data_IF_683174509263
#
_entry.id   IF_683174509263
#
_cell.length_a   1.000
_cell.length_b   1.000
_cell.length_c   1.000
_cell.angle_alpha   90.00
_cell.angle_beta   90.00
_cell.angle_gamma   90.00
#
_symmetry.space_group_name_H-M   'P 1'
#
loop_
_entity.id
_entity.type
_entity.pdbx_description
1 polymer ?
#
# COMPACT_ATOMS: atom_id res chain seq x y z
N UNK A 1 -10.30 7.50 5.07
CA UNK A 1 -8.72 7.87 5.57
C UNK A 1 -8.61 9.19 6.53
N UNK A 2 -8.93 8.98 7.91
CA UNK A 2 -7.93 10.05 8.89
C UNK A 2 -6.06 10.29 8.27
N UNK A 3 -5.83 11.21 8.11
CA UNK A 3 -4.39 11.04 8.14
C UNK A 3 -3.62 11.93 9.23
N UNK A 4 -5.13 11.99 10.62
CA UNK A 4 -4.36 13.33 11.27
C UNK A 4 -3.81 13.21 12.28
N UNK A 5 -3.08 11.86 12.66
CA UNK A 5 -2.29 11.00 13.58
C UNK A 5 -1.06 10.35 12.69
N UNK A 6 -0.79 10.60 11.69
CA UNK A 6 0.11 9.88 11.41
C UNK A 6 0.34 8.37 11.05
N UNK A 7 -1.18 7.98 11.09
CA UNK A 7 -1.64 6.37 11.68
C UNK A 7 -2.08 5.99 10.51
N UNK A 8 -1.86 4.32 9.62
CA UNK A 8 -2.59 4.06 8.44
C UNK A 8 -3.04 2.54 9.29
N UNK A 9 -4.53 2.01 9.48
CA UNK A 9 -4.90 1.00 9.93
C UNK A 9 -5.17 0.18 8.73
N UNK A 10 -4.74 -0.83 8.39
CA UNK A 10 -5.16 -1.85 7.69
C UNK A 10 -5.97 -2.74 7.61
N UNK A 11 -7.50 -2.78 7.50
CA UNK A 11 -8.13 -3.29 7.83
C UNK A 11 -8.98 -4.16 6.42
N UNK A 12 -8.76 -4.15 4.95
CA UNK A 12 -9.36 -4.44 3.87
C UNK A 12 -7.85 -4.63 2.68
N UNK A 13 -8.10 -5.41 2.29
CA UNK A 13 -7.91 -5.94 1.12
C UNK A 13 -8.23 -6.16 -0.09
N UNK A 14 -7.73 -6.01 -1.53
CA UNK A 14 -8.35 -6.15 -2.70
C UNK A 14 -7.76 -7.17 -3.28
N UNK A 15 -8.49 -8.14 -3.90
CA UNK A 15 -7.94 -9.76 -5.09
C UNK A 15 -8.35 -9.49 -5.74
N UNK A 16 -7.99 -10.16 -7.00
CA UNK A 16 -8.45 -10.51 -8.06
C UNK A 16 -9.04 -11.83 -8.84
N UNK A 17 -9.74 -12.87 -7.62
CA UNK A 17 -9.44 -14.05 -8.28
C UNK A 17 -10.50 -14.39 -9.74
N UNK A 18 -10.46 -14.97 -11.04
CA UNK A 18 -10.71 -14.77 -12.49
C UNK A 18 -10.79 -13.38 -12.97
N UNK A 19 -9.93 -12.75 -12.32
CA UNK A 19 -10.05 -11.19 -13.16
C UNK A 19 -11.15 -10.16 -12.36
N UNK A 20 -11.57 -10.90 -11.31
CA UNK A 20 -12.81 -9.90 -10.47
C UNK A 20 -12.37 -9.23 -9.11
N UNK A 21 -12.05 -8.28 -9.43
CA UNK A 21 -11.58 -7.01 -8.22
C UNK A 21 -12.64 -7.42 -7.04
N UNK A 22 -12.39 -7.78 -5.97
CA UNK A 22 -13.29 -8.08 -4.89
C UNK A 22 -12.18 -7.52 -3.62
N UNK A 23 -12.97 -6.90 -2.65
CA UNK A 23 -12.67 -5.59 -1.53
C UNK A 23 -13.69 -6.96 -0.82
N UNK A 24 -12.61 -7.68 0.38
CA UNK A 24 -12.63 -8.31 1.49
C UNK A 24 -12.11 -7.71 2.61
N UNK A 25 -12.83 -7.44 3.59
CA UNK A 25 -12.47 -7.31 4.84
C UNK A 25 -11.59 -8.20 5.27
N UNK A 26 -10.21 -7.82 6.13
CA UNK A 26 -9.10 -8.92 6.63
C UNK A 26 -10.09 -10.03 7.58
N UNK A 27 -10.19 -11.04 7.35
CA UNK A 27 -11.04 -12.01 8.22
C UNK A 27 -10.12 -12.89 9.32
N UNK A 28 -8.68 -11.81 10.07
CA UNK A 28 -8.22 -12.52 10.80
C UNK A 28 -7.81 -11.67 11.83
N UNK A 29 -7.77 -10.99 13.22
CA UNK A 29 -7.33 -10.67 14.22
C UNK A 29 -5.40 -9.87 14.01
N UNK A 30 -4.79 -11.04 13.17
CA UNK A 30 -3.32 -10.57 12.98
C UNK A 30 -3.20 -9.90 11.46
N UNK A 31 -3.92 -9.53 10.87
CA UNK A 31 -4.08 -8.97 9.36
C UNK A 31 -4.35 -7.70 9.85
N UNK A 32 -4.98 -6.92 11.04
CA UNK A 32 -5.37 -6.12 11.56
C UNK A 32 -4.58 -4.97 12.38
N UNK A 33 -3.84 -3.97 11.64
CA UNK A 33 -2.67 -3.36 11.94
C UNK A 33 -2.96 -2.00 11.75
N UNK A 34 -2.05 -1.20 12.60
CA UNK A 34 -1.85 0.09 12.61
C UNK A 34 -0.31 0.27 12.24
N UNK A 35 0.05 1.29 11.58
CA UNK A 35 1.58 1.42 10.98
C UNK A 35 1.61 2.80 10.85
N UNK A 36 2.65 3.15 11.34
CA UNK A 36 3.20 4.48 11.73
C UNK A 36 3.80 4.68 10.68
N UNK A 37 3.17 6.25 9.92
CA UNK A 37 3.98 6.74 8.75
C UNK A 37 4.34 8.15 9.09
N UNK A 38 5.83 7.72 8.72
CA UNK A 38 6.47 9.47 9.05
C UNK A 38 6.36 10.48 7.69
N UNK A 39 6.47 11.96 8.44
CA UNK A 39 6.01 13.24 7.41
C UNK A 39 6.10 12.80 6.52
N UNK A 40 7.40 12.28 5.42
CA UNK A 40 7.46 12.45 4.16
C UNK A 40 6.66 11.36 3.12
N UNK A 41 6.26 10.55 3.95
CA UNK A 41 4.95 9.44 3.55
C UNK A 41 3.89 10.07 3.54
N UNK A 42 3.85 11.22 4.62
CA UNK A 42 2.60 11.55 5.09
C UNK A 42 2.49 12.51 3.78
N UNK A 43 3.28 13.37 3.84
CA UNK A 43 3.11 14.72 2.52
C UNK A 43 3.11 13.78 0.95
N UNK A 44 3.61 12.97 0.70
CA UNK A 44 3.38 12.52 -0.46
C UNK A 44 1.72 11.73 -0.64
N UNK A 45 1.33 11.41 0.21
CA UNK A 45 -0.41 10.59 0.39
C UNK A 45 -1.16 12.12 -0.01
N UNK A 46 -0.96 13.46 0.99
CA UNK A 46 -1.81 14.34 0.92
C UNK A 46 -1.56 15.31 -0.78
N UNK A 47 -0.63 15.14 -1.07
CA UNK A 47 -0.06 15.46 -2.54
C UNK A 47 -1.14 14.28 -3.47
N UNK A 48 -0.55 13.69 -3.72
CA UNK A 48 -1.76 12.61 -4.36
C UNK A 48 -3.35 12.57 -3.85
N UNK A 49 -3.93 12.93 -2.22
CA UNK A 49 -5.26 13.30 -2.51
C UNK A 49 -5.72 14.69 -3.01
N UNK A 50 -4.93 15.15 -3.04
CA UNK A 50 -5.05 16.25 -3.79
C UNK A 50 -5.19 16.52 -5.59
N UNK A 51 -4.18 15.93 -5.89
CA UNK A 51 -3.99 15.59 -7.46
C UNK A 51 -5.47 14.74 -7.86
N UNK A 52 -6.48 13.71 -6.81
CA UNK A 52 -7.84 13.87 -7.34
C UNK A 52 -8.35 14.38 -6.92
N UNK A 53 -8.22 15.61 -6.14
CA UNK A 53 -9.61 16.42 -6.30
C UNK A 53 -9.46 17.23 -7.00
N UNK A 54 -8.12 17.47 -7.85
CA UNK A 54 -7.92 18.20 -9.03
C UNK A 54 -8.52 17.75 -9.95
N UNK A 55 -7.90 16.57 -10.06
CA UNK A 55 -8.89 15.49 -11.74
C UNK A 55 -10.57 15.40 -11.10
N UNK A 56 -11.41 15.42 -10.37
CA UNK A 56 -12.69 15.47 -9.62
C UNK A 56 -13.16 16.60 -10.54
N UNK A 57 -12.26 18.12 -9.75
CA UNK A 57 -13.16 18.83 -10.63
C UNK A 57 -13.07 19.39 -12.26
N UNK A 58 -11.30 18.61 -12.57
CA UNK A 58 -11.60 18.77 -13.97
C UNK A 58 -12.59 17.77 -14.73
N UNK A 59 -13.01 16.93 -14.41
CA UNK A 59 -13.73 15.93 -15.06
C UNK A 59 -15.36 15.75 -14.65
N UNK A 60 -15.61 16.52 -13.53
CA UNK A 60 -16.95 16.77 -12.93
C UNK A 60 -17.45 15.24 -12.55
N UNK A 61 -16.55 14.26 -12.59
CA UNK A 61 -16.47 13.06 -11.58
C UNK A 61 -16.35 13.09 -10.42
N UNK A 62 -17.39 12.69 -9.29
CA UNK A 62 -17.23 12.66 -8.06
C UNK A 62 -15.94 11.47 -7.85
N UNK A 63 -15.21 11.87 -7.31
CA UNK A 63 -13.72 10.84 -6.92
C UNK A 63 -14.50 10.30 -5.29
N UNK A 64 -15.00 9.17 -5.69
CA UNK A 64 -14.57 8.11 -5.11
C UNK A 64 -15.57 8.64 -3.82
N UNK A 65 -17.04 7.50 -3.82
CA UNK A 65 -17.75 7.48 -2.63
C UNK A 65 -16.79 6.54 -1.36
N UNK A 66 -16.91 5.34 -2.47
CA UNK A 66 -16.34 4.26 -1.64
C UNK A 66 -15.19 4.45 -0.75
N UNK A 67 -14.46 5.50 -1.03
CA UNK A 67 -12.89 6.23 0.21
C UNK A 67 -11.37 5.61 -0.35
N UNK A 68 -11.77 4.80 -1.73
CA UNK A 68 -10.42 4.17 -1.64
C UNK A 68 -8.88 5.42 -2.41
N UNK A 69 -7.81 5.52 -1.40
CA UNK A 69 -6.90 5.92 -1.67
C UNK A 69 -6.33 5.89 -3.10
N UNK A 70 -5.93 4.81 -3.41
CA UNK A 70 -6.15 4.45 -5.32
C UNK A 70 -7.00 4.13 -5.47
N UNK A 71 -7.76 4.62 -7.16
CA UNK A 71 -8.78 4.61 -7.42
C UNK A 71 -8.49 4.75 -8.53
N UNK A 72 -9.44 3.97 -9.83
CA UNK A 72 -9.38 4.84 -10.91
C UNK A 72 -10.26 6.38 -11.30
N UNK A 73 -10.30 6.71 -12.19
CA UNK A 73 -11.14 8.25 -12.01
C UNK A 73 -12.64 8.33 -12.08
N UNK A 74 -13.43 7.24 -11.96
CA UNK A 74 -15.03 6.83 -11.79
C UNK A 74 -15.03 6.12 -10.02
N UNK A 75 -13.79 6.37 -9.46
CA UNK A 75 -13.46 6.01 -8.05
C UNK A 75 -14.13 4.33 -7.75
N UNK A 76 -13.38 3.43 -8.75
CA UNK A 76 -14.09 2.51 -8.36
C UNK A 76 -12.51 1.62 -7.98
N UNK A 77 -12.43 0.44 -7.69
CA UNK A 77 -10.71 0.37 -7.13
C UNK A 77 -9.97 -0.50 -8.43
N UNK A 78 -8.61 0.30 -7.88
CA UNK A 78 -7.61 -0.41 -9.36
C UNK A 78 -7.68 -1.94 -9.13
N UNK A 79 -7.51 -2.77 -9.88
CA UNK A 79 -6.87 -3.94 -10.02
C UNK A 79 -5.14 -3.92 -9.36
N UNK A 80 -5.40 -5.13 -8.48
CA UNK A 80 -3.74 -5.02 -7.78
C UNK A 80 -2.66 -5.07 -8.73
N UNK A 81 -2.75 -5.97 -9.79
CA UNK A 81 -1.55 -5.39 -10.98
C UNK A 81 -1.16 -4.59 -11.52
N UNK A 82 -2.25 -3.70 -11.49
CA UNK A 82 -2.02 -2.40 -11.85
C UNK A 82 -0.57 -1.97 -11.33
N UNK A 83 -0.54 -2.46 -10.00
CA UNK A 83 0.44 -1.71 -9.48
C UNK A 83 1.88 -2.59 -9.46
N UNK A 84 2.09 -3.94 -9.70
CA UNK A 84 2.74 -4.72 -10.27
C UNK A 84 3.64 -3.90 -11.52
N UNK A 85 2.28 -4.14 -12.45
CA UNK A 85 2.76 -3.85 -14.06
C UNK A 85 3.26 -1.98 -13.80
N UNK A 86 3.11 -1.68 -13.37
CA UNK A 86 3.22 0.19 -13.25
C UNK A 86 4.75 0.24 -12.66
N UNK A 87 4.91 -0.41 -11.40
CA UNK A 87 5.96 -0.77 -10.57
C UNK A 87 7.11 -1.55 -11.98
N UNK A 88 7.37 -2.16 -12.68
CA UNK A 88 7.56 -2.80 -13.72
C UNK A 88 7.81 -2.37 -14.61
N UNK A 89 6.79 -1.24 -15.72
CA UNK A 89 7.43 -0.32 -16.25
C UNK A 89 8.46 0.42 -15.88
N UNK A 90 8.24 1.07 -14.56
CA UNK A 90 8.71 2.70 -14.26
C UNK A 90 10.25 1.78 -14.45
N UNK A 91 10.71 0.12 -13.79
CA UNK A 91 11.82 -0.23 -13.43
C UNK A 91 12.41 -0.17 -15.03
N UNK A 92 12.00 -1.01 -15.64
CA UNK A 92 12.61 -1.21 -16.86
C UNK A 92 12.61 0.56 -17.89
N UNK A 93 11.92 1.03 -17.48
CA UNK A 93 12.29 2.90 -18.25
C UNK A 93 13.54 3.19 -17.45
N UNK A 94 13.80 3.33 -16.17
CA UNK A 94 14.83 3.81 -15.64
C UNK A 94 16.54 3.19 -15.88
N UNK A 95 15.83 1.61 -16.70
CA UNK A 95 17.40 0.80 -16.83
C UNK A 95 17.50 0.11 -15.94
N UNK A 96 16.62 -0.03 -14.47
CA UNK A 96 17.27 -0.54 -13.22
C UNK A 96 17.03 -2.58 -13.37
N UNK A 97 17.50 -2.81 -13.18
CA UNK A 97 17.11 -4.47 -13.16
C UNK A 97 16.04 -5.38 -12.37
N UNK A 98 15.64 -6.13 -12.60
CA UNK A 98 14.54 -6.76 -12.78
C UNK A 98 13.98 -6.70 -10.89
N UNK A 99 13.18 -5.67 -10.52
CA UNK A 99 13.10 -5.98 -8.86
C UNK A 99 11.17 -5.89 -9.28
N UNK A 100 10.34 -6.49 -8.45
CA UNK A 100 9.18 -6.91 -8.01
C UNK A 100 8.62 -5.65 -7.21
N UNK A 101 7.41 -5.50 -7.24
CA UNK A 101 6.96 -4.09 -6.21
C UNK A 101 7.14 -4.88 -4.64
N UNK A 102 6.75 -6.60 -4.55
CA UNK A 102 6.90 -6.83 -3.42
C UNK A 102 8.22 -6.84 -3.36
N UNK A 103 9.37 -6.90 -3.51
CA UNK A 103 10.98 -6.69 -2.88
C UNK A 103 11.00 -5.36 -2.44
N UNK A 104 10.21 -4.47 -2.36
CA UNK A 104 10.13 -2.84 -1.62
C UNK A 104 9.79 -3.33 -0.26
N UNK A 105 8.72 -4.58 -0.09
CA UNK A 105 8.64 -4.85 1.05
C UNK A 105 9.88 -5.66 1.94
N UNK A 106 10.39 -6.35 1.13
CA UNK A 106 11.47 -6.96 1.89
C UNK A 106 12.35 -6.27 2.11
N UNK A 107 12.87 -5.46 1.54
CA UNK A 107 13.64 -4.11 1.55
C UNK A 107 13.57 -3.37 2.49
N UNK A 108 11.91 -2.75 2.95
CA UNK A 108 11.76 -1.89 4.04
C UNK A 108 11.65 -3.17 5.37
N UNK A 109 11.58 -4.17 5.55
CA UNK A 109 11.84 -5.14 6.65
C UNK A 109 13.62 -5.30 6.78
N UNK A 110 14.37 -5.57 5.88
CA UNK A 110 15.52 -5.66 6.01
C UNK A 110 16.68 -4.11 6.91
N UNK A 111 15.93 -2.98 6.51
CA UNK A 111 16.66 -1.76 6.69
C UNK A 111 16.17 -1.68 8.61
N UNK A 112 14.10 -1.96 8.72
CA UNK A 112 14.08 -1.63 9.85
C UNK A 112 15.05 -3.03 11.16
N UNK A 113 15.01 -3.86 10.55
CA UNK A 113 16.21 -5.01 11.01
C UNK A 113 17.90 -4.54 11.02
N UNK A 114 18.01 -3.87 10.16
CA UNK A 114 19.51 -3.42 10.28
C UNK A 114 19.29 -2.11 10.89
N UNK A 115 19.02 -1.57 11.10
CA UNK A 115 18.68 -0.18 12.29
C UNK A 115 18.43 -1.27 13.65
N UNK A 116 18.25 -2.50 14.28
CA UNK A 116 18.29 -2.64 15.22
C UNK A 116 16.97 -2.75 15.79
N UNK A 117 15.77 -2.53 15.16
CA UNK A 117 14.51 -2.57 15.52
C UNK A 117 14.00 -4.44 15.86
N UNK A 118 13.35 -4.22 16.80
CA UNK A 118 13.31 -5.91 17.38
C UNK A 118 12.68 -6.77 16.39
N UNK A 119 12.68 -7.69 15.85
CA UNK A 119 12.07 -8.60 15.06
C UNK A 119 10.54 -8.67 14.92
N UNK A 120 10.26 -9.01 16.63
CA UNK A 120 8.85 -9.01 16.58
C UNK A 120 8.24 -8.02 16.25
N UNK A 121 8.18 -6.51 16.46
CA UNK A 121 7.83 -5.27 15.97
C UNK A 121 7.55 -4.93 14.59
N UNK A 122 9.29 -5.93 13.82
CA UNK A 122 9.04 -5.78 12.32
C UNK A 122 7.99 -6.80 11.46
N UNK A 123 8.04 -8.00 12.47
CA UNK A 123 6.96 -8.72 12.04
C UNK A 123 5.61 -8.55 12.47
N UNK A 124 5.10 -7.42 13.50
CA UNK A 124 3.92 -6.60 13.77
C UNK A 124 3.50 -6.17 12.51
N UNK A 125 4.24 -5.33 12.42
CA UNK A 125 3.89 -3.83 10.90
C UNK A 125 4.39 -4.25 9.95
N UNK A 126 4.50 -5.85 9.84
CA UNK A 126 4.34 -6.30 8.21
C UNK A 126 2.84 -7.26 8.48
N UNK A 127 2.32 -7.46 9.37
CA UNK A 127 1.56 -8.48 9.73
C UNK A 127 1.96 -9.81 9.18
N UNK A 128 3.01 -10.66 9.31
CA UNK A 128 3.86 -11.97 9.22
C UNK A 128 2.86 -12.62 10.48
N UNK A 129 2.10 -13.81 10.56
CA UNK A 129 1.34 -14.45 11.14
C UNK A 129 2.43 -15.13 12.14
N UNK A 130 3.87 -15.24 11.60
CA UNK A 130 4.43 -15.51 11.98
C UNK A 130 6.52 -15.32 11.79
N UNK A 131 6.74 -14.88 13.17
CA UNK A 131 8.05 -14.32 12.77
C UNK A 131 9.62 -14.53 12.03
N UNK A 132 8.78 -16.44 11.81
CA UNK A 132 10.21 -17.16 10.87
C UNK A 132 9.61 -16.53 9.54
N UNK A 133 8.73 -16.20 9.12
CA UNK A 133 8.28 -15.48 7.97
C UNK A 133 8.90 -14.22 7.50
N UNK A 134 9.72 -13.47 8.67
CA UNK A 134 10.29 -12.26 9.32
C UNK A 134 11.84 -12.78 8.71
N UNK A 135 12.20 -13.49 9.16
CA UNK A 135 13.30 -13.97 9.17
C UNK A 135 13.99 -14.70 7.95
N UNK A 136 13.10 -15.13 6.88
CA UNK A 136 13.10 -15.53 5.61
C UNK A 136 12.82 -14.75 4.57
N UNK A 137 13.16 -13.33 4.93
CA UNK A 137 13.05 -11.65 4.72
C UNK A 137 14.79 -11.18 4.00
#
# INVERSE_FOLDING_TARGET
MHFDNGRLSVKQNVTAPDYKVIVSDVKSAHTLRTIDLDERTLAVLRSWRKRQLEISMRTGLRTNEAGFLFAKVDGSPLHPDFFSHSFERLTVKMGLPRIRLHDLRHTHATLLLKAGVAVKVVSERLGHASVASTMQV
#
